data_IF_521774404546
#
_entry.id   IF_521774404546
#
_cell.length_a   1.000
_cell.length_b   1.000
_cell.length_c   1.000
_cell.angle_alpha   90.00
_cell.angle_beta   90.00
_cell.angle_gamma   90.00
#
_symmetry.space_group_name_H-M   'P 1'
#
loop_
_entity.id
_entity.type
_entity.pdbx_description
1 polymer ?
#
# COMPACT_ATOMS: atom_id res chain seq x y z
N UNK A 1 12.27 -15.48 -3.46
CA UNK A 1 11.30 -16.07 -2.43
C UNK A 1 11.11 -14.70 -1.19
N UNK A 2 9.44 -14.99 -1.07
CA UNK A 2 9.00 -14.24 -0.24
C UNK A 2 9.45 -13.74 0.66
N UNK A 3 10.01 -14.61 1.77
CA UNK A 3 11.25 -14.40 3.01
C UNK A 3 11.91 -13.02 3.17
N UNK A 4 12.33 -13.13 1.55
CA UNK A 4 13.35 -12.03 1.50
C UNK A 4 13.00 -10.84 0.59
N UNK A 5 11.96 -10.72 0.53
CA UNK A 5 11.19 -9.45 -0.02
C UNK A 5 11.66 -8.40 0.90
N UNK A 6 11.76 -6.95 -0.20
CA UNK A 6 12.37 -5.53 0.63
C UNK A 6 10.62 -4.88 1.32
N UNK A 7 9.67 -5.53 0.25
CA UNK A 7 8.47 -5.06 1.02
C UNK A 7 8.24 -5.78 2.70
N UNK A 8 8.20 -7.25 2.72
CA UNK A 8 8.19 -7.79 3.92
C UNK A 8 9.11 -7.12 4.96
N UNK A 9 10.45 -6.47 4.92
CA UNK A 9 10.96 -5.43 5.48
C UNK A 9 10.44 -4.79 5.93
N UNK A 10 9.90 -3.73 5.37
CA UNK A 10 9.10 -2.47 5.86
C UNK A 10 8.27 -2.61 6.57
N UNK A 11 7.31 -3.62 6.15
CA UNK A 11 6.23 -4.32 7.02
C UNK A 11 6.16 -4.68 8.36
N UNK A 12 7.51 -5.10 8.49
CA UNK A 12 8.00 -5.95 10.12
C UNK A 12 8.22 -4.71 11.11
N UNK A 13 8.96 -3.84 10.00
CA UNK A 13 9.35 -2.29 10.59
C UNK A 13 8.30 -1.96 10.86
N UNK A 14 7.29 -1.43 10.05
CA UNK A 14 6.18 -0.77 10.63
C UNK A 14 5.23 -1.30 11.83
N UNK A 15 5.06 -2.68 11.83
CA UNK A 15 4.93 -3.27 12.88
C UNK A 15 5.47 -3.14 14.04
N UNK A 16 6.48 -2.76 14.14
CA UNK A 16 7.35 -3.05 15.20
C UNK A 16 7.39 -1.91 15.78
N UNK A 17 6.79 -0.55 15.30
CA UNK A 17 6.36 0.64 15.60
C UNK A 17 5.15 1.08 15.91
N UNK A 18 4.22 -0.40 15.95
CA UNK A 18 3.15 0.09 16.73
C UNK A 18 1.67 -0.34 15.22
N UNK A 19 2.17 -0.25 14.13
CA UNK A 19 1.23 0.12 12.67
C UNK A 19 0.19 -1.34 12.67
N UNK A 20 -0.99 -0.85 12.26
CA UNK A 20 -1.72 -1.88 11.79
C UNK A 20 -1.73 -1.93 10.53
N UNK A 21 -1.51 -3.37 10.16
CA UNK A 21 -1.51 -3.29 8.27
C UNK A 21 -2.41 -4.02 7.86
N UNK A 22 -3.32 -3.35 6.54
CA UNK A 22 -3.92 -4.20 5.80
C UNK A 22 -2.97 -4.17 4.77
N UNK A 23 -2.92 -5.38 3.86
CA UNK A 23 -1.84 -5.80 2.81
C UNK A 23 -3.07 -6.16 1.80
N UNK A 24 -2.62 -5.78 0.46
CA UNK A 24 -2.98 -6.36 -0.97
C UNK A 24 -2.04 -7.06 -2.03
N UNK A 25 -1.82 -8.13 -2.47
CA UNK A 25 -0.86 -8.51 -3.86
C UNK A 25 -1.57 -9.36 -4.32
N UNK A 26 -1.63 -8.76 -5.86
CA UNK A 26 -1.94 -10.16 -7.14
C UNK A 26 -1.97 -11.06 -6.86
N UNK A 27 -0.60 -11.29 -6.50
CA UNK A 27 0.54 -12.61 -6.38
C UNK A 27 -0.21 -13.13 -4.91
N UNK A 28 -0.62 -12.64 -4.40
CA UNK A 28 -0.59 -13.40 -2.48
C UNK A 28 -2.26 -13.82 -2.45
N UNK A 29 -2.85 -14.89 -2.73
CA UNK A 29 -3.81 -15.36 -2.40
C UNK A 29 -4.46 -15.43 -0.68
N UNK A 30 -3.68 -16.60 -0.21
CA UNK A 30 -3.34 -16.67 1.08
C UNK A 30 -2.65 -16.63 1.89
N UNK A 31 -2.56 -16.58 3.08
CA UNK A 31 -1.59 -15.70 4.36
C UNK A 31 -0.83 -16.44 4.21
N UNK A 32 0.51 -16.64 3.63
CA UNK A 32 1.86 -17.30 3.85
C UNK A 32 2.75 -17.19 5.24
N UNK A 33 3.43 -18.27 5.54
CA UNK A 33 3.98 -18.26 6.73
C UNK A 33 5.07 -17.04 6.94
N UNK A 34 5.78 -16.65 5.67
CA UNK A 34 6.70 -15.38 5.79
C UNK A 34 5.54 -14.08 6.41
N UNK A 35 4.78 -13.83 5.94
CA UNK A 35 3.81 -12.90 6.38
C UNK A 35 3.44 -12.93 7.85
N UNK A 36 3.64 -11.80 8.66
CA UNK A 36 3.38 -11.75 10.38
C UNK A 36 1.53 -11.59 10.15
N UNK A 37 1.50 -12.59 11.09
CA UNK A 37 0.20 -12.61 11.59
C UNK A 37 -0.99 -11.70 11.71
N UNK A 38 -0.29 -10.70 11.90
CA UNK A 38 -1.11 -9.44 12.60
C UNK A 38 -0.99 -8.40 11.20
N UNK A 39 -0.94 -9.05 10.21
CA UNK A 39 -1.03 -8.30 8.69
C UNK A 39 -2.40 -8.94 8.53
N UNK A 40 -3.46 -8.13 8.08
CA UNK A 40 -4.62 -8.52 7.43
C UNK A 40 -4.44 -8.60 5.76
N UNK A 41 -5.05 -9.56 4.72
CA UNK A 41 -5.07 -9.44 3.45
C UNK A 41 -6.19 -8.84 3.38
N UNK A 42 -6.99 -8.16 2.46
CA UNK A 42 -7.26 -7.85 2.05
C UNK A 42 -7.74 -8.36 0.31
N UNK A 43 -8.74 -8.22 -0.10
CA UNK A 43 -9.26 -8.66 -1.12
C UNK A 43 -9.35 -8.19 -2.42
N UNK A 44 -9.00 -6.81 -2.14
CA UNK A 44 -8.30 -5.74 -3.31
C UNK A 44 -7.91 -4.41 -2.95
N UNK A 45 -7.25 -3.49 -3.63
CA UNK A 45 -6.60 -2.49 -3.03
C UNK A 45 -7.38 -1.37 -2.45
N UNK A 46 -8.45 -1.08 -2.71
CA UNK A 46 -9.48 -0.44 -2.34
C UNK A 46 -10.03 -0.79 -1.59
N UNK A 47 -10.24 -2.26 -1.23
CA UNK A 47 -11.02 -2.94 0.90
C UNK A 47 -9.48 -2.68 1.81
N UNK A 48 -8.49 -2.55 1.18
CA UNK A 48 -7.31 -2.32 2.52
C UNK A 48 -7.05 -0.93 2.37
N UNK A 49 -8.03 0.13 1.63
CA UNK A 49 -7.62 1.50 2.05
C UNK A 49 -8.93 2.36 3.00
N UNK A 50 -9.35 1.32 3.15
CA UNK A 50 -10.58 1.56 3.99
C UNK A 50 -10.09 1.64 4.97
N UNK A 51 -10.29 3.39 5.43
CA UNK A 51 -9.97 3.82 7.23
C UNK A 51 -8.73 3.88 7.14
N UNK A 52 -7.28 3.78 6.44
CA UNK A 52 -6.44 3.94 6.26
C UNK A 52 -5.72 5.29 6.34
N UNK A 53 -4.62 5.32 7.20
CA UNK A 53 -4.17 6.78 7.45
C UNK A 53 -2.94 7.20 6.53
N UNK A 54 -2.17 6.07 5.89
CA UNK A 54 -1.40 5.96 4.57
C UNK A 54 -1.82 5.17 4.21
N UNK A 55 -1.23 5.22 2.36
CA UNK A 55 -1.18 4.12 1.49
C UNK A 55 0.19 3.88 1.15
N UNK A 56 0.42 2.69 0.91
CA UNK A 56 2.19 2.61 0.80
C UNK A 56 2.00 1.83 -0.25
N UNK A 57 3.38 2.24 -1.58
CA UNK A 57 3.51 0.79 -2.56
C UNK A 57 4.52 0.62 -2.40
N UNK A 58 4.32 -0.60 -2.24
CA UNK A 58 6.00 -1.43 -2.61
C UNK A 58 6.18 -2.58 -3.33
N UNK A 59 5.15 -2.61 -4.39
CA UNK A 59 5.74 -3.46 -5.28
C UNK A 59 5.07 -2.97 -6.43
N UNK A 60 5.51 -3.22 -7.81
CA UNK A 60 5.91 -2.73 -9.07
C UNK A 60 4.74 -3.47 -9.91
N UNK A 61 3.23 -3.48 -9.85
CA UNK A 61 1.97 -4.02 -10.35
C UNK A 61 1.71 -2.91 -11.08
N UNK A 62 1.25 -3.49 -12.51
CA UNK A 62 0.72 -2.38 -13.70
C UNK A 62 -0.37 -1.96 -13.43
N UNK A 63 -1.10 -2.92 -13.03
CA UNK A 63 -2.79 -2.75 -12.30
C UNK A 63 -2.81 -1.74 -11.42
N UNK A 64 -1.55 -1.15 -10.81
CA UNK A 64 -1.68 -0.43 -9.53
C UNK A 64 -1.56 1.05 -10.10
N UNK A 65 -0.77 1.36 -11.40
CA UNK A 65 -1.09 2.45 -12.25
C UNK A 65 -2.44 2.52 -12.52
N UNK A 66 -3.43 1.72 -12.64
CA UNK A 66 -5.03 2.15 -12.93
C UNK A 66 -5.96 2.56 -11.92
N UNK A 67 -5.34 2.15 -10.78
CA UNK A 67 -5.97 2.70 -9.54
C UNK A 67 -6.53 4.22 -9.49
N UNK A 68 -8.07 4.26 -8.74
CA UNK A 68 -8.44 5.82 -9.21
C UNK A 68 -8.43 6.48 -8.07
N UNK A 69 -7.04 7.64 -7.88
CA UNK A 69 -7.18 8.59 -6.60
C UNK A 69 -8.31 8.57 -6.03
N UNK A 70 -9.23 9.51 -6.84
CA UNK A 70 -10.40 9.76 -5.87
C UNK A 70 -11.26 8.59 -5.42
N UNK A 71 -11.58 7.80 -6.09
CA UNK A 71 -12.26 6.73 -5.39
C UNK A 71 -11.11 6.22 -4.44
N UNK A 72 -9.96 5.79 -4.56
CA UNK A 72 -9.05 5.89 -3.03
C UNK A 72 -9.43 6.34 -1.84
N UNK A 73 -9.31 8.22 -2.22
CA UNK A 73 -9.72 9.32 -1.24
C UNK A 73 -10.55 8.84 -0.62
N UNK A 74 -11.57 8.44 -0.93
CA UNK A 74 -13.02 8.88 -0.16
C UNK A 74 -13.12 7.43 0.90
N UNK A 75 -12.00 6.24 0.60
CA UNK A 75 -12.15 5.62 1.33
C UNK A 75 -11.42 5.45 2.87
N UNK A 76 -10.20 6.30 2.43
CA UNK A 76 -8.94 6.51 3.39
C UNK A 76 -9.52 7.60 4.68
N UNK A 77 -8.94 7.39 5.54
CA UNK A 77 -9.27 8.35 6.94
C UNK A 77 -8.64 9.30 6.84
N UNK A 78 -7.33 9.28 5.97
CA UNK A 78 -6.12 10.80 6.22
C UNK A 78 -5.93 10.08 4.22
N UNK A 79 -5.54 11.42 3.51
CA UNK A 79 -5.08 11.36 2.13
C UNK A 79 -3.75 11.49 2.72
N UNK A 80 -2.54 10.51 2.56
CA UNK A 80 -1.30 10.25 2.20
C UNK A 80 -1.12 9.34 1.74
N UNK A 81 0.07 9.01 0.88
CA UNK A 81 0.33 8.12 -0.14
C UNK A 81 2.02 8.17 -0.41
N UNK A 82 2.88 7.00 -0.04
CA UNK A 82 4.26 6.62 0.25
C UNK A 82 4.32 5.67 -1.26
N UNK A 83 4.98 6.09 -2.52
CA UNK A 83 4.89 5.68 -3.51
C UNK A 83 6.64 5.04 -3.65
N UNK A 84 6.96 3.68 -3.01
CA UNK A 84 8.17 3.46 -3.21
C UNK A 84 8.77 3.20 -4.32
N UNK A 85 7.75 2.70 -5.50
CA UNK A 85 8.08 2.36 -6.33
C UNK A 85 8.07 3.19 -7.88
N UNK A 86 7.25 4.42 -7.14
CA UNK A 86 7.39 5.01 -8.59
C UNK A 86 6.29 4.61 -9.98
N UNK A 87 5.20 4.16 -9.23
CA UNK A 87 4.35 3.30 -10.25
C UNK A 87 2.93 4.59 -9.81
N UNK A 88 3.01 5.27 -9.49
CA UNK A 88 1.49 6.32 -9.38
C UNK A 88 1.87 7.27 -9.84
N UNK A 89 0.66 8.16 -10.61
CA UNK A 89 0.79 9.06 -11.17
C UNK A 89 0.73 10.61 -9.95
N UNK A 90 1.97 11.24 -9.77
CA UNK A 90 1.97 12.06 -8.59
C UNK A 90 1.19 13.36 -9.16
N UNK A 91 0.76 13.89 -10.11
CA UNK A 91 -0.20 14.95 -10.52
C UNK A 91 -1.71 14.34 -10.33
N UNK A 92 -2.01 13.59 -10.44
CA UNK A 92 -3.66 12.60 -10.11
C UNK A 92 -3.84 12.74 -8.49
N UNK A 93 -2.51 12.08 -8.01
CA UNK A 93 -3.02 11.65 -6.63
C UNK A 93 -2.76 12.74 -6.13
N UNK A 94 -1.99 13.79 -6.39
CA UNK A 94 -2.14 15.24 -5.48
C UNK A 94 -3.45 16.09 -5.95
N UNK A 95 -3.71 15.86 -7.10
CA UNK A 95 -4.97 16.50 -7.89
C UNK A 95 -6.31 15.87 -6.82
N UNK A 96 -6.27 14.47 -6.44
CA UNK A 96 -7.64 13.86 -5.67
C UNK A 96 -7.14 14.41 -3.62
N UNK A 97 -5.69 15.09 -3.67
CA UNK A 97 -5.86 15.56 -2.50
C UNK A 97 -4.77 15.09 -1.56
N UNK A 98 -4.11 14.09 -1.87
CA UNK A 98 -3.10 13.40 -1.04
C UNK A 98 -1.97 13.90 -1.28
N UNK A 99 -1.35 13.87 -0.08
CA UNK A 99 0.02 14.31 -0.06
C UNK A 99 0.96 13.02 -0.24
N UNK A 100 1.56 13.61 -1.28
CA UNK A 100 2.61 12.41 -1.94
C UNK A 100 3.60 12.68 -2.17
N UNK A 101 4.58 11.45 -1.81
CA UNK A 101 5.54 11.30 -1.07
C UNK A 101 6.17 9.71 -2.19
N UNK A 102 7.15 10.16 -3.18
CA UNK A 102 8.03 9.15 -3.90
C UNK A 102 9.18 8.83 -3.41
N UNK A 103 10.10 7.97 -4.04
CA UNK A 103 11.32 7.80 -3.41
C UNK A 103 12.07 7.97 -4.84
N UNK A 104 13.19 8.65 -4.18
CA UNK A 104 14.25 9.00 -5.66
C UNK A 104 13.62 10.32 -6.55
N UNK A 105 12.23 11.24 -6.22
CA UNK A 105 11.98 11.94 -6.82
C UNK A 105 11.58 13.46 -6.29
#
# INVERSE_FOLDING_TARGET
>A
DLRESPALVVIKHLIDEGAKIQAWDPAIKEHHAAIPQQVELGESPIAVCRGAEVLVVLTEWDEFGLLDAEVIAREMDRLAVVDTRNVLNRKDWQAAGFVHQGIGR
#
